data_IF_901473023551
#
_entry.id   IF_901473023551
#
_cell.length_a   1.000
_cell.length_b   1.000
_cell.length_c   1.000
_cell.angle_alpha   90.00
_cell.angle_beta   90.00
_cell.angle_gamma   90.00
#
_symmetry.space_group_name_H-M   'P 1'
#
loop_
_entity.id
_entity.type
_entity.pdbx_description
1 polymer ?
#
# COMPACT_ATOMS: atom_id res chain seq x y z
N UNK A 1 30.46 9.95 15.59
CA UNK A 1 29.26 10.43 15.66
C UNK A 1 28.39 9.15 15.47
N UNK A 2 27.58 8.22 16.13
CA UNK A 2 26.90 7.46 16.03
C UNK A 2 25.76 7.77 15.14
N UNK A 3 25.67 7.80 13.95
CA UNK A 3 24.71 7.91 12.78
C UNK A 3 23.23 7.61 13.54
N UNK A 4 22.36 8.61 14.07
CA UNK A 4 21.31 7.83 14.26
C UNK A 4 20.15 7.37 13.64
N UNK A 5 20.51 5.72 13.39
CA UNK A 5 19.50 5.36 12.68
C UNK A 5 17.85 5.39 12.06
N UNK A 6 17.77 5.98 11.09
CA UNK A 6 16.26 6.56 11.39
C UNK A 6 15.17 5.95 11.41
N UNK A 7 14.71 5.99 13.12
CA UNK A 7 13.83 5.44 13.81
C UNK A 7 12.30 5.90 13.52
N UNK A 8 11.84 4.25 13.35
CA UNK A 8 10.15 3.96 13.06
C UNK A 8 9.87 3.34 14.24
N UNK A 9 8.61 3.96 14.79
CA UNK A 9 8.18 2.78 16.11
C UNK A 9 8.18 1.15 15.61
N UNK A 10 8.21 0.06 16.36
CA UNK A 10 7.92 -1.43 15.79
C UNK A 10 7.15 -1.73 15.43
N UNK A 11 6.00 -1.10 15.88
CA UNK A 11 4.58 -1.51 15.27
C UNK A 11 4.09 -0.92 13.56
N UNK A 12 4.60 0.32 13.16
CA UNK A 12 4.31 0.41 12.12
C UNK A 12 5.65 -0.41 11.30
N UNK A 13 7.13 -0.49 11.66
CA UNK A 13 7.46 -1.42 11.07
C UNK A 13 7.03 -3.07 10.60
N UNK A 14 6.65 -3.72 11.53
CA UNK A 14 5.49 -4.75 11.82
C UNK A 14 4.65 -4.57 10.36
N UNK A 15 3.67 -3.53 10.46
CA UNK A 15 2.71 -3.49 9.75
C UNK A 15 3.24 -3.16 8.03
N UNK A 16 4.39 -2.00 8.22
CA UNK A 16 4.92 -2.13 6.59
C UNK A 16 5.52 -3.49 5.83
N UNK A 17 6.02 -4.23 7.07
CA UNK A 17 6.46 -5.48 6.63
C UNK A 17 5.47 -6.71 6.21
N UNK A 18 4.59 -6.73 7.22
CA UNK A 18 3.07 -7.38 6.76
C UNK A 18 2.34 -6.85 5.67
N UNK A 19 2.25 -5.84 5.27
CA UNK A 19 1.71 -5.31 3.94
C UNK A 19 2.31 -5.68 2.99
N UNK A 20 4.20 -5.38 2.61
CA UNK A 20 5.19 -5.73 1.74
C UNK A 20 5.25 -6.88 1.49
N UNK A 21 5.08 -7.77 2.43
CA UNK A 21 4.93 -9.32 2.57
C UNK A 21 3.49 -9.91 1.50
N UNK A 22 2.00 -9.04 2.08
CA UNK A 22 0.86 -9.47 1.35
C UNK A 22 1.28 -9.05 -0.20
N UNK A 23 1.65 -8.24 -0.29
CA UNK A 23 1.77 -7.78 -1.58
C UNK A 23 2.68 -8.18 -3.13
N UNK A 24 4.00 -9.09 -1.83
CA UNK A 24 4.98 -9.57 -2.74
C UNK A 24 3.61 -10.71 -3.02
N UNK A 25 3.53 -11.63 -2.31
CA UNK A 25 2.14 -13.09 -2.24
C UNK A 25 1.08 -12.60 -3.11
N UNK A 26 0.50 -11.55 -3.00
CA UNK A 26 -0.45 -11.44 -4.24
C UNK A 26 0.55 -11.18 -5.78
N UNK A 27 1.57 -10.31 -5.79
CA UNK A 27 1.74 -10.45 -7.19
C UNK A 27 2.22 -11.50 -7.22
N UNK A 28 3.11 -12.65 -6.54
CA UNK A 28 3.51 -13.80 -7.00
C UNK A 28 2.54 -14.94 -7.05
N UNK A 29 1.12 -14.90 -6.67
CA UNK A 29 0.42 -15.56 -6.82
C UNK A 29 -0.48 -15.13 -7.83
N UNK A 30 -0.37 -13.75 -8.60
CA UNK A 30 -0.19 -13.25 -9.70
C UNK A 30 -0.33 -13.87 -10.96
N UNK A 31 1.21 -13.77 -11.04
CA UNK A 31 1.82 -14.58 -11.64
C UNK A 31 1.33 -15.86 -12.23
N UNK A 32 1.15 -16.79 -11.11
CA UNK A 32 0.66 -18.22 -10.98
C UNK A 32 -0.82 -17.89 -11.50
N UNK A 33 -1.89 -17.26 -11.59
CA UNK A 33 -2.91 -17.07 -11.61
C UNK A 33 -3.01 -16.57 -13.46
N UNK A 34 -1.98 -15.41 -13.76
CA UNK A 34 -1.77 -15.53 -15.10
C UNK A 34 -1.39 -16.90 -16.30
N UNK A 35 -0.19 -17.68 -16.09
CA UNK A 35 0.09 -18.96 -16.17
C UNK A 35 -0.71 -19.89 -16.23
N UNK A 36 -1.64 -19.50 -15.43
CA UNK A 36 -2.28 -20.71 -15.34
C UNK A 36 -4.23 -20.72 -16.47
N UNK A 37 -4.33 -19.06 -16.53
CA UNK A 37 -5.99 -19.05 -17.18
C UNK A 37 -5.57 -17.67 -17.98
N UNK A 38 -4.56 -17.21 -18.35
CA UNK A 38 -4.60 -15.46 -19.25
C UNK A 38 -3.46 -16.44 -20.13
N UNK A 39 -2.45 -16.47 -19.80
CA UNK A 39 -1.12 -17.05 -21.16
C UNK A 39 -1.27 -16.10 -22.05
N UNK A 40 -2.11 -14.56 -22.22
CA UNK A 40 -1.81 -14.17 -23.41
C UNK A 40 -0.23 -13.94 -23.95
N UNK A 41 0.24 -13.70 -23.56
CA UNK A 41 1.78 -13.03 -23.77
C UNK A 41 2.82 -14.08 -23.53
N UNK A 42 2.40 -15.56 -23.05
CA UNK A 42 3.15 -16.79 -23.16
C UNK A 42 3.08 -17.21 -21.60
N UNK A 43 3.36 -18.47 -21.47
CA UNK A 43 3.55 -19.27 -20.08
C UNK A 43 5.06 -19.37 -19.83
N UNK A 44 5.12 -19.61 -18.27
CA UNK A 44 6.26 -19.73 -17.72
C UNK A 44 6.29 -21.31 -17.32
N UNK A 45 7.76 -22.24 -17.62
CA UNK A 45 7.32 -23.17 -17.02
C UNK A 45 7.60 -23.80 -15.88
N UNK A 46 6.68 -23.30 -15.13
CA UNK A 46 6.45 -23.01 -13.47
C UNK A 46 5.25 -24.17 -13.33
N UNK A 47 5.27 -25.50 -12.09
CA UNK A 47 4.13 -26.19 -11.87
C UNK A 47 2.50 -25.34 -11.63
N UNK A 48 1.67 -25.98 -12.18
CA UNK A 48 0.51 -25.70 -11.60
C UNK A 48 0.34 -25.90 -10.35
N UNK A 49 -0.44 -24.90 -9.37
CA UNK A 49 -0.66 -24.72 -7.88
C UNK A 49 -2.54 -25.26 -8.03
N UNK A 50 -2.56 -26.31 -7.16
CA UNK A 50 -3.90 -26.42 -6.97
C UNK A 50 -4.50 -24.92 -5.92
N UNK A 51 -5.81 -24.66 -7.01
CA UNK A 51 -6.51 -23.51 -6.23
C UNK A 51 -6.02 -22.39 -6.06
N UNK A 52 -4.72 -22.05 -6.53
CA UNK A 52 -4.28 -20.66 -6.98
C UNK A 52 -5.14 -19.76 -6.70
N UNK A 53 -6.44 -19.59 -7.21
CA UNK A 53 -7.27 -18.30 -7.33
C UNK A 53 -8.06 -18.37 -5.63
N UNK A 54 -7.92 -19.02 -5.31
CA UNK A 54 -8.45 -18.77 -3.86
C UNK A 54 -7.48 -18.93 -2.80
N UNK A 55 -5.90 -19.39 -2.54
CA UNK A 55 -4.94 -18.37 -2.43
C UNK A 55 -4.93 -17.49 -2.52
N UNK A 56 -4.40 -16.78 -3.82
CA UNK A 56 -4.65 -15.40 -4.30
C UNK A 56 -5.69 -14.05 -3.13
N UNK A 57 -6.81 -14.70 -3.46
CA UNK A 57 -7.90 -14.01 -2.65
C UNK A 57 -8.15 -14.12 -1.31
N UNK A 58 -7.31 -14.64 -0.15
CA UNK A 58 -6.91 -15.02 0.68
C UNK A 58 -6.10 -14.06 1.33
N UNK A 59 -4.88 -13.59 0.23
CA UNK A 59 -4.31 -12.68 0.66
C UNK A 59 -4.65 -11.47 0.70
N UNK A 60 -5.46 -11.55 -0.68
CA UNK A 60 -6.19 -10.06 -1.05
C UNK A 60 -7.36 -10.19 0.22
N UNK A 61 -7.76 -10.63 0.75
CA UNK A 61 -9.47 -10.10 1.64
C UNK A 61 -8.07 -9.57 2.93
N UNK A 62 -7.27 -10.46 3.46
CA UNK A 62 -6.02 -10.19 4.34
C UNK A 62 -5.32 -8.57 4.06
N UNK A 63 -5.20 -8.47 3.00
CA UNK A 63 -3.94 -7.05 2.70
C UNK A 63 -5.30 -6.25 2.61
N UNK A 64 -6.78 -6.04 2.12
CA UNK A 64 -7.63 -5.57 2.21
C UNK A 64 -8.11 -5.12 4.06
N UNK A 65 -8.06 -6.23 5.25
CA UNK A 65 -8.18 -5.73 6.66
C UNK A 65 -7.41 -5.05 6.87
N UNK A 66 -6.38 -4.77 6.57
CA UNK A 66 -5.12 -4.40 6.86
C UNK A 66 -4.98 -3.13 6.46
N UNK A 67 -5.71 -2.77 5.07
CA UNK A 67 -5.18 -0.99 4.31
C UNK A 67 -5.90 0.00 5.09
N UNK A 68 -7.13 -0.06 5.79
CA UNK A 68 -7.66 0.76 6.66
C UNK A 68 -6.64 1.40 7.77
N UNK A 69 -5.88 0.50 8.54
CA UNK A 69 -4.84 1.25 9.17
C UNK A 69 -3.35 1.49 8.56
N UNK A 70 -2.98 1.10 7.26
CA UNK A 70 -1.74 1.20 6.28
C UNK A 70 -2.30 2.74 5.79
N UNK A 71 -3.51 3.16 5.59
CA UNK A 71 -3.87 4.57 4.85
C UNK A 71 -3.75 5.40 5.79
N UNK A 72 -4.11 5.48 6.64
CA UNK A 72 -4.26 6.03 8.29
C UNK A 72 -3.05 6.84 8.76
N UNK A 73 -2.19 5.39 8.92
CA UNK A 73 -0.59 5.68 8.97
C UNK A 73 -0.11 6.55 8.14
N UNK A 74 -0.41 6.18 6.59
CA UNK A 74 0.84 6.76 5.52
C UNK A 74 0.13 8.30 5.43
N UNK A 75 -1.13 8.59 6.08
CA UNK A 75 -1.70 10.23 6.00
C UNK A 75 -1.61 10.77 7.26
N UNK A 76 -1.21 10.00 8.29
CA UNK A 76 -0.89 10.81 9.30
C UNK A 76 0.43 11.18 9.50
N UNK A 77 1.38 9.98 10.23
CA UNK A 77 2.59 9.70 10.67
C UNK A 77 3.84 9.80 9.17
N UNK A 78 2.96 9.04 8.27
CA UNK A 78 3.76 9.06 6.94
C UNK A 78 3.78 9.62 5.91
N UNK A 79 3.02 10.73 6.05
CA UNK A 79 2.62 11.60 5.40
C UNK A 79 4.14 12.56 4.45
N UNK A 80 4.83 12.62 4.91
CA UNK A 80 6.51 13.22 4.47
C UNK A 80 6.63 12.58 3.51
N UNK A 81 6.80 11.35 3.59
CA UNK A 81 6.98 10.03 2.57
C UNK A 81 6.12 10.38 1.11
N UNK A 82 5.17 11.04 1.32
CA UNK A 82 4.09 11.08 0.08
C UNK A 82 4.18 12.73 -1.00
N UNK A 83 3.82 12.65 -1.82
CA UNK A 83 3.94 13.92 -2.62
C UNK A 83 3.91 14.93 -1.48
N UNK A 84 3.93 16.01 -1.82
CA UNK A 84 3.79 17.43 -1.01
C UNK A 84 3.89 18.43 -2.17
N UNK A 85 3.41 19.50 -1.40
CA UNK A 85 3.26 21.22 -2.32
C UNK A 85 3.96 21.37 -3.42
N UNK A 86 5.12 20.86 -2.87
CA UNK A 86 6.05 21.85 -3.77
C UNK A 86 6.55 20.88 -4.75
N UNK A 87 6.01 19.99 -5.42
CA UNK A 87 6.36 19.04 -6.26
C UNK A 87 7.26 19.49 -7.36
N UNK A 88 6.32 20.37 -7.87
CA UNK A 88 7.22 20.60 -9.59
C UNK A 88 8.30 21.46 -9.27
N UNK A 89 8.21 22.30 -8.33
CA UNK A 89 9.65 22.85 -7.94
C UNK A 89 11.10 21.83 -7.51
N UNK A 90 10.52 20.85 -6.93
CA UNK A 90 11.27 19.63 -6.49
C UNK A 90 11.78 18.67 -7.60
N UNK A 91 11.00 18.25 -8.14
CA UNK A 91 11.37 17.21 -9.33
C UNK A 91 11.78 18.16 -10.46
N UNK A 92 11.68 19.55 -10.55
CA UNK A 92 13.13 20.37 -11.79
C UNK A 92 14.22 20.32 -11.23
N UNK A 93 14.29 20.04 -9.57
CA UNK A 93 15.43 20.19 -9.14
C UNK A 93 16.70 18.99 -9.75
N UNK A 94 16.71 18.53 -11.14
CA UNK A 94 17.14 17.70 -10.98
C UNK A 94 19.01 17.26 -10.67
N UNK A 95 18.95 16.25 -10.72
CA UNK A 95 20.62 16.00 -10.14
C UNK A 95 21.05 15.97 -8.46
N UNK A 96 20.12 16.95 -7.84
CA UNK A 96 20.22 17.59 -6.39
C UNK A 96 19.50 16.01 -5.59
N UNK A 97 19.53 16.10 -4.37
CA UNK A 97 19.57 14.73 -3.68
C UNK A 97 17.75 15.22 -3.53
N UNK A 98 17.37 16.20 -3.26
CA UNK A 98 15.52 16.90 -3.23
C UNK A 98 14.82 15.60 -4.48
N UNK A 99 15.64 15.31 -5.70
CA UNK A 99 14.91 15.00 -6.66
C UNK A 99 14.05 13.46 -6.44
N UNK A 100 15.56 13.01 -5.77
CA UNK A 100 15.41 11.32 -5.32
C UNK A 100 14.25 11.10 -4.63
N UNK A 101 14.34 11.61 -3.30
CA UNK A 101 13.47 12.02 -2.44
C UNK A 101 11.92 12.68 -2.82
N UNK A 102 12.08 13.16 -4.17
CA UNK A 102 10.77 13.27 -4.92
C UNK A 102 10.22 12.64 -5.53
N UNK A 103 11.16 11.42 -6.20
CA UNK A 103 10.57 10.41 -7.14
C UNK A 103 10.41 9.47 -6.00
N UNK A 104 11.02 8.98 -4.77
CA UNK A 104 10.57 8.42 -4.05
C UNK A 104 9.18 8.39 -3.19
N UNK A 105 8.64 9.25 -3.00
CA UNK A 105 7.77 10.39 -2.69
C UNK A 105 6.06 9.50 -3.72
N UNK A 106 6.64 10.66 -4.63
CA UNK A 106 6.18 9.95 -6.38
C UNK A 106 5.33 8.44 -6.00
N UNK A 107 6.61 7.73 -6.30
CA UNK A 107 5.93 6.10 -6.17
C UNK A 107 5.76 5.47 -4.85
N UNK A 108 5.63 6.00 -3.92
CA UNK A 108 5.23 6.02 -2.78
C UNK A 108 3.77 6.31 -2.68
N UNK A 109 3.39 7.51 -3.28
CA UNK A 109 1.74 7.85 -3.13
C UNK A 109 1.58 6.65 -5.06
N UNK A 110 2.29 6.69 -5.50
CA UNK A 110 1.62 5.71 -6.85
C UNK A 110 1.33 4.37 -6.26
N UNK A 111 2.14 3.71 -5.34
CA UNK A 111 2.26 2.64 -5.12
C UNK A 111 0.81 2.33 -4.27
N UNK A 112 0.34 2.87 -3.22
CA UNK A 112 -0.33 3.44 -2.23
C UNK A 112 -2.00 3.50 -3.20
N UNK A 113 -2.02 4.31 -4.78
CA UNK A 113 -3.01 4.52 -5.49
C UNK A 113 -3.25 2.82 -5.98
N UNK A 114 -2.12 2.90 -6.50
CA UNK A 114 -2.75 1.32 -7.74
C UNK A 114 -2.25 -0.19 -6.54
N UNK A 115 -2.38 -0.07 -5.23
CA UNK A 115 -2.59 -0.74 -4.54
C UNK A 115 -4.14 -1.18 -3.77
N UNK A 116 -4.80 0.06 -3.76
CA UNK A 116 -6.22 0.34 -3.10
C UNK A 116 -6.70 0.07 -4.80
N UNK A 117 -6.35 0.40 -6.13
CA UNK A 117 -6.72 0.12 -7.13
C UNK A 117 -7.16 -1.06 -7.67
N UNK A 118 -5.77 -1.88 -7.17
CA UNK A 118 -6.25 -3.73 -7.11
C UNK A 118 -6.64 -4.30 -6.41
N UNK A 119 -7.25 -3.68 -4.81
CA UNK A 119 -8.16 -4.26 -4.11
C UNK A 119 -9.46 -3.63 -5.10
N UNK A 120 -9.81 -2.84 -5.42
CA UNK A 120 -11.51 -2.47 -5.62
C UNK A 120 -11.52 -3.49 -6.97
N UNK A 121 -10.64 -3.47 -8.12
CA UNK A 121 -11.05 -3.95 -9.21
C UNK A 121 -10.67 -5.62 -9.12
N UNK A 122 -10.02 -5.96 -8.38
CA UNK A 122 -9.49 -7.33 -7.96
C UNK A 122 -11.17 -8.16 -7.01
N UNK A 123 -11.61 -7.03 -6.59
CA UNK A 123 -12.90 -7.65 -5.53
C UNK A 123 -14.31 -7.50 -6.14
N UNK A 124 -14.64 -6.54 -7.06
CA UNK A 124 -15.72 -6.39 -8.09
C UNK A 124 -15.38 -7.37 -9.36
N UNK A 125 -14.13 -7.74 -9.50
CA UNK A 125 -13.94 -9.38 -10.70
C UNK A 125 -14.54 -10.77 -10.32
N UNK A 126 -15.47 -10.87 -11.08
CA UNK A 126 -15.31 -12.57 -10.96
C UNK A 126 -14.57 -13.48 -10.92
N UNK A 127 -14.72 -14.47 -10.25
CA UNK A 127 -13.61 -15.88 -10.41
C UNK A 127 -13.72 -16.25 -11.49
N UNK A 128 -14.99 -16.96 -12.28
CA UNK A 128 -15.34 -17.30 -13.13
C UNK A 128 -15.13 -16.90 -14.12
N UNK A 129 -14.72 -15.97 -14.48
CA UNK A 129 -14.75 -15.47 -15.65
C UNK A 129 -13.16 -16.29 -16.42
N UNK A 130 -12.21 -16.10 -15.67
CA UNK A 130 -10.81 -16.66 -16.14
C UNK A 130 -10.91 -18.60 -16.29
N UNK A 131 -12.03 -18.84 -15.61
CA UNK A 131 -11.89 -20.20 -15.98
C UNK A 131 -12.48 -20.73 -17.03
N UNK A 132 -13.32 -19.75 -17.54
CA UNK A 132 -14.35 -19.63 -18.25
C UNK A 132 -13.66 -19.33 -19.67
N UNK A 133 -12.44 -18.33 -19.78
CA UNK A 133 -11.76 -17.68 -20.70
C UNK A 133 -12.06 -16.27 -20.92
N UNK A 134 -13.20 -16.07 -20.69
CA UNK A 134 -14.12 -14.54 -20.69
C UNK A 134 -12.65 -12.99 -19.63
N UNK A 135 -11.77 -13.24 -21.10
CA UNK A 135 -10.36 -12.09 -20.23
C UNK A 135 -11.02 -10.52 -20.61
N UNK A 136 -12.16 -10.14 -21.32
CA UNK A 136 -12.48 -9.28 -22.20
C UNK A 136 -13.18 -8.24 -21.02
N UNK A 137 -13.58 -8.69 -19.82
CA UNK A 137 -14.21 -7.79 -18.76
C UNK A 137 -13.40 -6.26 -18.16
N UNK A 138 -14.27 -5.84 -17.98
CA UNK A 138 -13.46 -4.27 -17.37
C UNK A 138 -12.70 -4.51 -16.11
N UNK A 139 -13.58 -4.95 -15.11
CA UNK A 139 -12.72 -5.31 -13.85
C UNK A 139 -11.74 -6.14 -13.58
N UNK A 140 -11.68 -7.02 -14.70
CA UNK A 140 -10.62 -8.41 -14.82
C UNK A 140 -9.16 -6.79 -15.57
N UNK A 141 -9.57 -6.71 -16.57
CA UNK A 141 -8.52 -6.04 -17.48
C UNK A 141 -7.63 -4.92 -16.32
N UNK A 142 -8.94 -4.25 -15.71
CA UNK A 142 -8.60 -3.21 -14.61
C UNK A 142 -7.61 -3.92 -13.25
N UNK A 143 -7.60 -4.73 -13.16
CA UNK A 143 -7.37 -5.42 -12.09
C UNK A 143 -5.90 -5.94 -12.67
N UNK A 144 -5.78 -6.74 -13.96
CA UNK A 144 -4.30 -7.15 -14.42
C UNK A 144 -3.13 -5.65 -14.44
N UNK A 145 -4.36 -4.55 -15.44
CA UNK A 145 -3.13 -3.35 -15.00
C UNK A 145 -2.75 -2.83 -14.18
N UNK A 146 -3.67 -2.85 -12.98
CA UNK A 146 -3.46 -2.99 -11.28
C UNK A 146 -2.16 -3.55 -10.78
N UNK A 147 -2.08 -4.91 -10.97
CA UNK A 147 -0.93 -6.09 -10.63
C UNK A 147 0.28 -5.50 -11.38
N UNK A 148 0.50 -5.04 -12.45
CA UNK A 148 1.53 -4.72 -13.31
C UNK A 148 1.67 -3.42 -12.91
N UNK A 149 1.18 -2.38 -12.90
CA UNK A 149 1.59 -1.06 -11.96
C UNK A 149 1.93 -1.22 -10.61
N UNK A 150 1.35 -2.13 -9.64
CA UNK A 150 2.27 -2.50 -8.54
C UNK A 150 3.48 -3.18 -8.30
N UNK A 151 3.84 -3.89 -9.61
CA UNK A 151 4.76 -4.66 -9.78
C UNK A 151 5.69 -3.59 -10.02
N UNK A 152 5.56 -2.75 -10.93
CA UNK A 152 6.85 -1.77 -11.28
C UNK A 152 6.64 -0.28 -10.23
N UNK A 153 5.52 -0.20 -9.65
CA UNK A 153 5.95 0.83 -8.56
C UNK A 153 6.74 0.25 -7.21
N UNK A 154 6.94 -1.22 -6.96
CA UNK A 154 7.14 -1.71 -6.12
C UNK A 154 8.94 -1.85 -6.51
N UNK A 155 9.21 -2.06 -7.83
CA UNK A 155 10.19 -2.35 -7.76
C UNK A 155 10.99 -1.12 -7.43
N UNK A 156 10.39 0.26 -8.11
CA UNK A 156 10.81 1.34 -8.23
C UNK A 156 10.50 1.53 -7.17
N UNK A 157 10.30 1.78 -6.03
CA UNK A 157 9.50 1.77 -4.42
C UNK A 157 11.22 1.39 -3.94
N UNK A 158 11.73 -0.30 -4.16
CA UNK A 158 12.98 -0.97 -3.73
C UNK A 158 14.28 0.11 -4.27
N UNK A 159 14.12 0.48 -5.41
CA UNK A 159 15.46 1.06 -5.96
C UNK A 159 15.39 2.36 -5.57
N UNK A 160 14.29 3.04 -5.28
CA UNK A 160 14.75 4.76 -4.89
C UNK A 160 14.93 4.74 -3.17
N UNK A 161 14.18 3.51 -2.43
CA UNK A 161 14.75 3.15 -1.28
C UNK A 161 16.14 3.13 -0.72
N UNK A 162 16.63 2.02 -1.95
CA UNK A 162 18.13 1.94 -1.88
C UNK A 162 19.36 3.10 -2.19
N UNK A 163 18.72 3.79 -3.07
CA UNK A 163 18.98 4.86 -3.77
C UNK A 163 19.52 6.06 -2.81
N UNK A 164 18.41 6.51 -1.47
CA UNK A 164 18.10 7.34 -1.20
C UNK A 164 18.66 6.67 0.72
N UNK A 165 18.63 6.44 0.82
CA UNK A 165 19.00 5.63 2.74
C UNK A 165 19.70 4.41 2.22
N UNK A 166 20.75 4.25 1.14
CA UNK A 166 21.01 2.79 1.29
C UNK A 166 20.89 1.40 1.85
N UNK A 167 21.54 0.36 1.85
CA UNK A 167 21.04 -0.86 2.48
C UNK A 167 20.63 -0.85 3.36
N UNK A 168 21.51 0.22 4.51
CA UNK A 168 20.53 0.20 5.55
C UNK A 168 18.96 0.27 5.82
N UNK A 169 18.59 1.70 5.27
CA UNK A 169 17.18 1.72 4.99
C UNK A 169 16.59 0.70 4.46
N UNK A 170 16.94 -0.51 3.79
CA UNK A 170 16.35 -1.30 3.54
C UNK A 170 16.31 -2.49 4.38
N UNK A 171 17.52 -2.66 5.07
CA UNK A 171 17.51 -3.53 6.30
C UNK A 171 16.68 -2.97 7.62
N UNK A 172 16.52 -2.24 7.66
CA UNK A 172 16.03 -1.10 8.56
C UNK A 172 14.27 -2.07 9.34
N UNK A 173 13.62 -1.98 8.46
CA UNK A 173 12.23 -3.21 8.24
C UNK A 173 12.43 -4.43 9.13
N UNK A 174 13.84 -5.02 8.99
CA UNK A 174 14.12 -6.53 9.56
C UNK A 174 14.69 -6.21 11.07
N UNK A 175 15.29 -5.40 11.11
CA UNK A 175 15.33 -4.83 13.08
C UNK A 175 14.10 -4.84 13.58
N UNK A 176 13.72 -6.36 14.07
CA UNK A 176 12.94 -6.01 15.52
C UNK A 176 13.44 -5.64 16.81
N UNK A 177 14.68 -4.78 17.07
CA UNK A 177 15.16 -4.17 17.78
C UNK A 177 13.98 -2.94 19.08
N UNK A 178 13.76 -2.81 20.12
CA UNK A 178 12.76 -2.34 20.16
C UNK A 178 13.44 -1.71 21.52
N UNK A 179 13.40 0.13 21.18
CA UNK A 179 13.41 0.99 22.11
C UNK A 179 12.57 1.56 23.36
N UNK A 180 12.70 2.10 24.36
CA UNK A 180 12.03 2.37 25.69
C UNK A 180 10.83 3.08 24.49
N UNK A 181 10.58 3.83 23.74
CA UNK A 181 9.05 4.08 23.44
C UNK A 181 8.46 3.06 22.50
N UNK A 182 8.81 2.18 22.55
CA UNK A 182 8.20 1.13 21.79
C UNK A 182 7.43 -0.26 22.52
N UNK A 183 7.64 0.42 23.75
CA UNK A 183 7.09 -0.26 24.91
C UNK A 183 5.16 -0.62 24.51
N UNK A 184 5.00 -2.18 24.60
CA UNK A 184 3.60 -2.49 24.86
C UNK A 184 2.49 -1.36 25.23
N UNK A 185 2.89 -1.24 26.93
CA UNK A 185 1.80 -0.15 27.61
C UNK A 185 1.81 0.89 26.82
N UNK A 186 2.68 1.86 26.30
CA UNK A 186 2.29 3.02 25.50
C UNK A 186 1.68 2.82 24.30
N UNK A 187 1.60 2.08 23.56
CA UNK A 187 0.50 1.14 22.36
C UNK A 187 -0.55 1.08 22.84
N UNK A 188 -1.01 0.22 24.40
CA UNK A 188 -2.28 0.37 24.58
C UNK A 188 -2.81 1.87 24.95
N UNK A 189 -1.93 2.69 25.58
CA UNK A 189 -2.16 3.88 26.23
C UNK A 189 -2.32 4.87 24.96
N UNK A 190 -1.97 4.58 23.69
CA UNK A 190 -2.14 5.41 22.63
C UNK A 190 -3.94 4.96 22.27
N UNK A 191 -3.81 3.35 21.79
CA UNK A 191 -5.25 3.30 21.53
C UNK A 191 -6.40 3.51 22.27
N UNK A 192 -6.18 2.87 23.57
CA UNK A 192 -7.20 3.95 24.63
C UNK A 192 -7.34 5.47 24.32
N UNK A 193 -6.62 6.38 24.42
CA UNK A 193 -6.66 7.78 24.17
C UNK A 193 -7.49 8.03 22.49
N UNK A 194 -7.41 7.04 21.96
CA UNK A 194 -8.07 7.06 20.11
C UNK A 194 -9.47 6.68 21.12
N UNK A 195 -9.76 5.85 21.69
CA UNK A 195 -11.24 5.55 21.73
C UNK A 195 -11.63 6.87 23.20
N UNK A 196 -11.10 8.02 23.03
CA UNK A 196 -11.80 9.12 23.67
C UNK A 196 -12.17 9.95 22.82
N UNK A 197 -13.87 10.73 22.65
CA UNK A 197 -14.19 11.14 21.33
C UNK A 197 -13.45 12.43 21.27
N UNK A 198 -13.49 13.35 22.74
CA UNK A 198 -12.72 14.18 22.04
C UNK A 198 -11.62 14.79 21.63
N UNK A 199 -10.56 13.88 22.09
CA UNK A 199 -9.41 13.67 20.98
C UNK A 199 -9.41 12.71 20.04
N UNK A 200 -10.29 12.41 19.31
CA UNK A 200 -10.45 11.93 18.00
C UNK A 200 -11.30 12.97 17.42
N UNK A 201 -12.10 13.61 17.54
CA UNK A 201 -12.22 14.99 17.09
C UNK A 201 -11.29 16.28 17.26
N UNK A 202 -10.94 16.15 18.18
CA UNK A 202 -9.44 17.19 17.82
C UNK A 202 -8.65 16.71 16.75
N UNK A 203 -7.68 15.61 17.46
CA UNK A 203 -7.44 14.73 15.66
C UNK A 203 -7.70 15.03 14.22
N UNK A 204 -8.85 14.68 14.44
CA UNK A 204 -9.87 15.09 13.04
C UNK A 204 -9.87 16.26 12.73
N UNK A 205 -9.97 17.42 13.25
CA UNK A 205 -10.10 18.97 13.07
C UNK A 205 -8.43 19.47 12.70
N UNK A 206 -7.71 18.91 13.43
CA UNK A 206 -5.93 19.00 13.07
C UNK A 206 -5.86 18.55 11.92
N UNK A 207 -6.22 17.32 11.48
CA UNK A 207 -5.62 16.41 10.21
C UNK A 207 -6.81 17.51 9.08
N UNK A 208 -7.70 17.76 8.88
CA UNK A 208 -8.81 18.00 8.00
C UNK A 208 -7.85 19.37 7.93
N UNK A 209 -7.46 20.28 8.70
CA UNK A 209 -6.86 21.56 8.55
C UNK A 209 -5.91 21.53 8.39
N UNK A 210 -4.81 20.68 8.55
CA UNK A 210 -3.86 20.26 8.13
C UNK A 210 -3.99 20.16 6.22
N UNK A 211 -4.35 19.11 6.36
CA UNK A 211 -4.79 18.58 4.57
C UNK A 211 -5.24 19.40 3.52
N UNK A 212 -5.86 20.65 4.30
CA UNK A 212 -6.48 21.84 3.52
C UNK A 212 -5.40 22.52 2.86
N UNK A 213 -3.90 22.38 3.38
CA UNK A 213 -2.70 23.32 2.60
C UNK A 213 -2.42 22.60 1.68
N UNK A 214 -2.70 21.34 1.70
CA UNK A 214 -2.10 20.15 0.32
C UNK A 214 -3.19 19.75 -0.43
N UNK A 215 -4.05 20.17 -1.47
CA UNK A 215 -4.88 19.87 -2.12
C UNK A 215 -5.05 18.67 -2.74
N UNK A 216 -3.70 18.40 -3.30
CA UNK A 216 -3.68 16.99 -4.22
C UNK A 216 -3.62 15.81 -3.44
N UNK A 217 -2.91 15.80 -2.00
CA UNK A 217 -2.97 14.69 -1.26
C UNK A 217 -4.37 14.82 -0.58
N UNK A 218 -5.28 15.68 0.37
CA UNK A 218 -6.42 15.57 0.42
C UNK A 218 -7.34 14.60 -0.60
N UNK A 219 -7.10 15.28 -2.04
CA UNK A 219 -7.87 14.32 -3.17
C UNK A 219 -7.28 12.76 -3.03
N UNK A 220 -6.55 12.16 -2.94
CA UNK A 220 -5.15 10.75 -3.15
C UNK A 220 -6.02 10.23 -1.70
N UNK A 221 -6.08 11.34 -0.54
CA UNK A 221 -6.40 10.56 0.32
C UNK A 221 -7.88 10.02 0.91
N UNK A 222 -9.00 11.06 0.25
CA UNK A 222 -10.25 10.79 -0.03
C UNK A 222 -10.29 9.94 -0.76
N UNK A 223 -9.59 9.68 -2.30
CA UNK A 223 -9.90 8.34 -3.19
C UNK A 223 -9.44 6.95 -2.80
N UNK A 224 -8.20 6.96 -1.86
CA UNK A 224 -8.00 5.72 -1.35
C UNK A 224 -8.68 5.33 -0.23
N UNK A 225 -9.31 6.22 0.85
CA UNK A 225 -10.22 5.81 2.13
C UNK A 225 -11.18 5.44 1.33
N UNK A 226 -11.73 6.23 0.38
CA UNK A 226 -13.37 5.89 -0.60
C UNK A 226 -13.56 4.55 -1.07
N UNK A 227 -12.40 4.31 -1.89
CA UNK A 227 -12.11 2.85 -2.57
C UNK A 227 -11.56 1.78 -1.85
N UNK A 228 -10.95 2.08 -0.13
CA UNK A 228 -11.05 1.19 0.63
C UNK A 228 -12.03 0.80 1.59
N UNK A 229 -13.18 1.93 1.24
CA UNK A 229 -14.31 1.72 1.65
C UNK A 229 -15.67 1.06 1.15
N UNK A 230 -15.58 1.36 -0.03
CA UNK A 230 -16.25 0.33 -1.15
C UNK A 230 -15.93 -1.16 -0.80
N UNK A 231 -14.62 -1.08 -1.01
CA UNK A 231 -14.02 -2.68 -1.32
C UNK A 231 -15.11 -3.51 0.26
N UNK A 232 -14.32 -2.92 0.84
CA UNK A 232 -15.42 -3.34 2.21
C UNK A 232 -17.01 -3.41 2.12
N UNK A 233 -17.96 -2.33 1.81
CA UNK A 233 -19.05 -2.65 1.47
C UNK A 233 -19.25 -3.51 1.09
N UNK A 234 -18.26 -3.74 -0.49
CA UNK A 234 -18.82 -4.65 -1.48
C UNK A 234 -18.76 -6.50 -1.00
N UNK A 235 -18.41 -6.45 0.03
CA UNK A 235 -17.96 -7.43 1.13
C UNK A 235 -19.43 -7.83 1.60
N UNK A 236 -19.87 -6.68 1.83
CA UNK A 236 -21.16 -7.37 2.40
C UNK A 236 -22.54 -7.99 1.36
N UNK A 237 -23.14 -9.79 1.60
CA UNK A 237 -24.08 -10.03 0.62
C UNK A 237 -25.37 -9.05 0.31
N UNK A 238 -24.99 -8.76 -1.16
CA UNK A 238 -26.67 -8.01 -1.10
C UNK A 238 -27.16 -9.64 -1.35
N UNK A 239 -28.75 -9.33 -0.28
CA UNK A 239 -29.50 -10.30 0.02
C UNK A 239 -30.65 -9.68 -1.05
N UNK A 240 -30.45 -10.74 -2.09
CA UNK A 240 -31.26 -10.68 -3.18
C UNK A 240 -32.18 -11.69 -3.01
#
# INVERSE_FOLDING_TARGET
MAQSQPYQPLAFRILHGAIAALIIIAILTGVLIYNVYDGRIGHLPIPVVPKIMGIHKLFGRAFLLSMPFFALYSFDAGRRRLIQENLIKQIQAVGKPIWWYTLHRITNTLLLLTATFALVSGREMDEGWMSRGELTHVWYSLHLVSWVAIFACLATHLLMSARVGGIPLLLSILNLGHRANDNPSILIKIIQSWLNPQRLINWIKKHILFQKQNPILLIIEILIMGGIAFSWISLIPHRG
#
